data_IF_131242047787
#
_entry.id   IF_131242047787
#
_cell.length_a   1.000
_cell.length_b   1.000
_cell.length_c   1.000
_cell.angle_alpha   90.00
_cell.angle_beta   90.00
_cell.angle_gamma   90.00
#
_symmetry.space_group_name_H-M   'P 1'
#
loop_
_entity.id
_entity.type
_entity.pdbx_description
1 polymer ?
#
# COMPACT_ATOMS: atom_id res chain seq x y z
N UNK A 1 -5.13 -28.37 -12.80
CA UNK A 1 -4.54 -27.59 -12.00
C UNK A 1 -3.70 -26.99 -13.01
N UNK A 2 -3.35 -25.88 -12.89
CA UNK A 2 -1.79 -25.48 -14.34
C UNK A 2 -1.00 -24.75 -12.98
N UNK A 3 0.00 -24.71 -13.74
CA UNK A 3 1.25 -24.40 -12.51
C UNK A 3 1.17 -22.84 -12.42
N UNK A 4 0.92 -22.19 -11.52
CA UNK A 4 1.51 -20.89 -11.37
C UNK A 4 2.78 -20.65 -11.36
N UNK A 5 3.17 -19.72 -12.02
CA UNK A 5 4.63 -19.30 -12.69
C UNK A 5 4.19 -17.90 -12.17
N UNK A 6 5.71 -18.03 -10.67
CA UNK A 6 5.93 -16.94 -9.83
C UNK A 6 7.34 -16.08 -10.02
N UNK A 7 7.59 -15.85 -11.50
CA UNK A 7 8.59 -15.26 -12.10
C UNK A 7 8.08 -14.04 -12.86
N UNK A 8 6.45 -13.97 -13.28
CA UNK A 8 5.84 -12.37 -13.59
C UNK A 8 5.12 -12.67 -12.69
N UNK A 9 4.19 -11.77 -11.42
CA UNK A 9 2.84 -12.03 -10.95
C UNK A 9 1.86 -11.08 -12.32
N UNK A 10 1.38 -12.05 -12.91
CA UNK A 10 0.33 -12.43 -14.15
C UNK A 10 -0.75 -11.19 -13.00
N UNK A 11 -0.59 -10.18 -14.02
CA UNK A 11 -1.74 -9.02 -12.95
C UNK A 11 -2.99 -10.10 -13.21
N UNK A 12 -3.86 -10.72 -12.44
CA UNK A 12 -5.20 -11.16 -12.76
C UNK A 12 -6.51 -10.53 -12.97
N UNK A 13 -6.18 -11.02 -14.81
CA UNK A 13 -6.76 -10.41 -16.09
C UNK A 13 -8.56 -10.44 -15.63
N UNK A 14 -9.22 -10.68 -14.19
CA UNK A 14 -10.49 -10.43 -13.72
C UNK A 14 -10.76 -8.87 -13.61
N UNK A 15 -12.03 -8.42 -14.03
CA UNK A 15 -12.35 -6.98 -14.04
C UNK A 15 -11.68 -6.45 -12.24
N UNK A 16 -11.93 -5.04 -12.05
CA UNK A 16 -11.33 -4.84 -11.11
C UNK A 16 -12.03 -4.66 -10.24
N UNK A 17 -11.66 -5.44 -8.62
CA UNK A 17 -12.54 -5.68 -7.76
C UNK A 17 -13.10 -4.18 -7.24
N UNK A 18 -12.30 -3.42 -7.08
CA UNK A 18 -12.82 -2.15 -6.86
C UNK A 18 -12.81 -0.81 -7.90
N UNK A 19 -13.71 0.06 -8.85
CA UNK A 19 -13.76 1.52 -8.80
C UNK A 19 -13.11 2.24 -8.00
N UNK A 20 -12.19 3.40 -9.03
CA UNK A 20 -11.73 4.23 -8.44
C UNK A 20 -12.44 5.55 -7.72
N UNK A 21 -13.68 5.38 -7.88
CA UNK A 21 -14.86 6.26 -7.24
C UNK A 21 -15.42 5.73 -6.13
N UNK A 22 -15.13 4.50 -5.83
CA UNK A 22 -15.07 3.14 -4.60
C UNK A 22 -14.22 3.53 -3.85
N UNK A 23 -13.12 3.62 -4.26
CA UNK A 23 -11.70 3.88 -3.26
C UNK A 23 -12.38 5.51 -3.06
N UNK A 24 -12.30 6.71 -3.75
CA UNK A 24 -12.50 7.51 -3.18
C UNK A 24 -13.54 7.85 -2.15
N UNK A 25 -15.00 7.10 -2.38
CA UNK A 25 -15.56 7.28 -1.29
C UNK A 25 -15.39 6.86 0.10
N UNK A 26 -14.28 5.32 0.12
CA UNK A 26 -14.00 4.89 1.47
C UNK A 26 -13.09 5.81 2.24
N UNK A 27 -11.89 6.45 1.21
CA UNK A 27 -11.00 7.63 1.61
C UNK A 27 -11.67 8.54 2.76
N UNK A 28 -12.53 9.26 1.83
CA UNK A 28 -13.33 10.16 2.35
C UNK A 28 -14.41 9.99 3.65
N UNK A 29 -15.02 8.65 3.65
CA UNK A 29 -15.41 8.51 4.88
C UNK A 29 -14.03 8.04 5.97
N UNK A 30 -13.15 7.89 6.04
CA UNK A 30 -12.03 7.49 6.68
C UNK A 30 -11.59 8.96 7.40
N UNK A 31 -11.96 9.85 6.61
CA UNK A 31 -11.69 11.07 6.84
C UNK A 31 -10.16 11.35 6.25
N UNK A 32 -9.69 10.73 5.19
CA UNK A 32 -8.00 10.76 4.81
C UNK A 32 -8.02 11.58 3.58
N UNK A 33 -6.74 12.35 3.26
CA UNK A 33 -6.17 13.00 2.41
C UNK A 33 -5.72 11.53 1.23
N UNK A 34 -5.23 11.74 0.51
CA UNK A 34 -5.29 11.21 -0.52
C UNK A 34 -3.01 10.76 -0.38
N UNK A 35 -2.44 11.74 0.71
CA UNK A 35 -1.57 11.39 0.89
C UNK A 35 -1.38 10.47 2.40
N UNK A 36 -2.28 10.93 3.46
CA UNK A 36 -2.52 10.28 4.53
C UNK A 36 -2.71 8.27 3.99
N UNK A 37 -3.94 8.45 2.98
CA UNK A 37 -4.56 7.15 2.62
C UNK A 37 -2.74 6.50 2.15
N UNK A 38 -2.38 7.19 1.53
CA UNK A 38 -0.99 6.85 0.37
C UNK A 38 -0.26 6.29 1.61
N UNK A 39 0.16 6.93 2.96
CA UNK A 39 1.16 6.44 3.17
C UNK A 39 0.37 5.48 4.32
N UNK A 40 -0.79 5.51 4.61
CA UNK A 40 -1.75 3.38 5.19
C UNK A 40 -1.28 2.61 4.25
N UNK A 41 -0.89 2.46 2.98
CA UNK A 41 -0.89 1.41 2.31
C UNK A 41 0.53 1.58 2.35
N UNK A 42 1.32 2.24 2.95
CA UNK A 42 2.96 2.25 2.70
C UNK A 42 3.72 2.67 1.46
N UNK A 43 3.06 3.26 1.22
CA UNK A 43 4.08 4.01 0.11
C UNK A 43 4.68 5.07 0.51
N UNK A 44 6.19 4.78 0.57
CA UNK A 44 7.07 5.48 0.68
C UNK A 44 7.44 6.65 -0.07
N UNK A 45 8.87 7.79 0.47
CA UNK A 45 9.27 8.99 -0.72
C UNK A 45 8.42 10.44 -0.31
N UNK A 46 8.00 10.72 -1.32
CA UNK A 46 7.89 12.26 -1.48
C UNK A 46 6.55 12.37 -0.98
N UNK A 47 5.33 13.05 -0.28
CA UNK A 47 4.16 12.95 -0.45
C UNK A 47 3.75 13.18 -1.74
N UNK A 48 4.23 14.51 -2.61
CA UNK A 48 3.28 14.58 -3.78
C UNK A 48 3.16 13.05 -4.37
N UNK A 49 4.43 12.08 -4.62
CA UNK A 49 4.17 10.66 -5.15
C UNK A 49 3.20 9.81 -4.51
N UNK A 50 2.81 9.72 -3.36
CA UNK A 50 1.62 9.34 -2.75
C UNK A 50 0.53 9.58 -3.16
N UNK A 51 0.11 10.53 -3.09
CA UNK A 51 -0.77 11.68 -3.46
C UNK A 51 -1.17 11.71 -4.61
N UNK A 52 0.07 11.74 -5.96
CA UNK A 52 -0.75 11.49 -6.98
C UNK A 52 -0.63 10.17 -7.03
N UNK A 53 -0.15 8.93 -6.33
CA UNK A 53 -0.63 7.46 -7.33
C UNK A 53 -1.91 7.25 -6.16
N UNK A 54 -2.53 7.53 -5.05
CA UNK A 54 -3.81 7.56 -4.96
C UNK A 54 -4.41 8.33 -6.09
N UNK A 55 -4.38 9.63 -6.67
CA UNK A 55 -5.73 10.15 -7.07
C UNK A 55 -5.26 9.32 -8.50
N UNK A 56 -4.10 8.64 -9.05
CA UNK A 56 -4.41 7.73 -10.19
C UNK A 56 -5.72 6.62 -9.97
N UNK A 57 -5.52 6.02 -8.96
CA UNK A 57 -6.31 5.01 -8.90
C UNK A 57 -7.89 5.66 -8.86
N UNK A 58 -8.33 6.21 -8.36
CA UNK A 58 -9.29 7.23 -7.78
C UNK A 58 -10.08 7.64 -9.59
N UNK A 59 -8.89 8.10 -10.17
CA UNK A 59 -9.71 8.89 -11.30
C UNK A 59 -10.03 7.98 -12.42
N UNK A 60 -9.37 6.32 -12.16
CA UNK A 60 -9.26 5.43 -12.90
C UNK A 60 -8.24 5.45 -14.05
N UNK A 61 -7.25 6.52 -13.77
CA UNK A 61 -6.01 6.50 -14.68
C UNK A 61 -5.08 5.42 -14.66
N UNK A 62 -5.33 4.47 -13.49
CA UNK A 62 -4.47 3.23 -13.34
C UNK A 62 -5.74 2.52 -12.75
N UNK A 63 -5.65 1.06 -12.81
CA UNK A 63 -6.71 -0.19 -12.15
C UNK A 63 -5.95 -0.18 -10.55
N UNK A 64 -6.69 -0.39 -9.77
CA UNK A 64 -6.59 -0.66 -8.16
C UNK A 64 -6.50 -2.03 -8.13
N UNK A 65 -5.25 -2.39 -8.03
CA UNK A 65 -4.41 -3.98 -7.47
C UNK A 65 -5.64 -4.63 -6.62
N UNK A 66 -6.02 -5.91 -6.58
CA UNK A 66 -7.12 -6.34 -5.58
C UNK A 66 -6.05 -6.51 -4.43
N UNK A 67 -4.98 -6.70 -3.97
CA UNK A 67 -4.68 -7.11 -2.63
C UNK A 67 -4.64 -5.59 -2.00
N UNK A 68 -4.90 -4.06 -2.53
CA UNK A 68 -5.13 -3.20 -2.43
C UNK A 68 -6.41 -2.59 -1.86
N UNK A 69 -7.45 -3.25 -2.80
CA UNK A 69 -8.61 -2.98 -2.76
C UNK A 69 -9.27 -3.81 -1.80
N UNK A 70 -8.57 -5.19 -1.50
CA UNK A 70 -8.87 -5.85 -0.27
C UNK A 70 -8.48 -5.20 1.19
N UNK A 71 -7.20 -4.79 1.35
CA UNK A 71 -6.79 -4.06 2.30
C UNK A 71 -7.50 -2.48 2.77
N UNK A 72 -7.99 -2.09 1.66
CA UNK A 72 -8.59 -0.34 1.82
C UNK A 72 -10.28 -0.80 2.45
N UNK A 73 -10.93 -2.19 1.59
CA UNK A 73 -11.79 -2.69 3.03
C UNK A 73 -12.10 -3.33 4.17
N UNK A 74 -10.31 -3.53 4.54
CA UNK A 74 -10.49 -3.85 6.12
C UNK A 74 -10.38 -2.66 6.52
N UNK A 75 -9.31 -1.32 6.01
CA UNK A 75 -9.50 0.04 6.59
C UNK A 75 -10.89 0.40 6.78
N UNK A 76 -11.96 0.32 5.82
CA UNK A 76 -13.45 1.13 6.16
C UNK A 76 -13.89 0.19 7.28
N UNK A 77 -13.58 -1.05 7.15
CA UNK A 77 -14.65 -1.58 8.36
C UNK A 77 -14.06 -1.58 9.72
N UNK A 78 -12.73 -1.62 9.71
CA UNK A 78 -12.19 -2.05 10.86
C UNK A 78 -11.47 -0.04 11.32
N UNK A 79 -11.63 0.41 10.88
CA UNK A 79 -10.43 1.42 10.62
C UNK A 79 -9.05 0.98 10.65
N UNK A 80 -8.55 2.18 10.45
CA UNK A 80 -6.81 2.07 10.09
C UNK A 80 -5.85 2.15 11.43
N UNK A 81 -5.40 0.67 11.49
CA UNK A 81 -3.78 0.82 12.52
C UNK A 81 -3.39 2.15 13.15
N UNK A 82 -3.48 2.29 14.36
CA UNK A 82 -2.80 3.51 14.64
C UNK A 82 -1.19 3.40 14.47
N UNK A 83 -0.57 2.11 14.00
CA UNK A 83 0.76 1.97 14.03
C UNK A 83 1.84 1.92 12.36
N UNK A 84 0.27 2.56 11.65
CA UNK A 84 0.20 2.41 10.62
C UNK A 84 0.85 3.61 9.80
N UNK A 85 0.33 5.23 10.79
CA UNK A 85 0.86 6.14 10.59
C UNK A 85 2.01 7.13 11.07
N UNK A 86 2.26 6.41 12.88
CA UNK A 86 4.18 6.66 12.69
C UNK A 86 4.81 5.73 11.77
N UNK A 87 5.97 6.80 11.16
CA UNK A 87 6.74 5.94 10.61
C UNK A 87 7.23 5.09 10.91
N UNK A 88 6.58 3.71 10.01
CA UNK A 88 8.01 2.01 9.88
C UNK A 88 9.21 2.61 10.30
N UNK A 89 9.79 2.36 11.42
CA UNK A 89 11.19 2.26 12.22
C UNK A 89 10.62 0.78 11.94
N UNK A 90 11.82 -0.14 10.59
CA UNK A 90 10.89 -1.27 10.27
C UNK A 90 12.30 -2.15 11.32
N UNK A 91 12.86 -1.31 12.00
CA UNK A 91 13.72 -1.97 13.13
C UNK A 91 14.56 -2.77 12.21
N UNK A 92 14.79 -1.86 11.36
CA UNK A 92 16.26 -2.48 9.94
C UNK A 92 17.25 -1.89 11.23
N UNK A 93 18.48 -2.90 11.72
CA UNK A 93 19.45 -2.42 12.72
C UNK A 93 19.97 -1.77 11.72
N UNK A 94 20.69 -0.48 12.30
CA UNK A 94 21.66 0.33 11.47
C UNK A 94 23.06 -0.22 11.22
N UNK A 95 22.86 -0.18 10.14
CA UNK A 95 24.23 -1.12 9.35
C UNK A 95 24.82 -1.95 10.37
N UNK A 96 24.77 -3.55 10.41
CA UNK A 96 25.47 -4.15 10.88
C UNK A 96 26.78 -4.25 9.94
N UNK A 97 27.76 -3.44 10.41
CA UNK A 97 29.14 -3.31 10.20
C UNK A 97 29.80 -5.05 10.08
N UNK A 98 29.81 -5.04 8.68
CA UNK A 98 29.94 -6.74 8.48
C UNK A 98 31.49 -7.32 8.51
N UNK A 99 32.12 -5.45 9.93
CA UNK A 99 33.55 -6.33 10.00
C UNK A 99 33.71 -6.31 11.55
N UNK A 100 32.81 -6.93 12.39
CA UNK A 100 32.75 -7.11 13.50
C UNK A 100 33.47 -8.59 13.56
N UNK A 101 34.77 -8.41 13.89
CA UNK A 101 35.48 -9.65 14.41
C UNK A 101 34.46 -10.70 15.96
N UNK A 102 34.66 -11.36 15.16
CA UNK A 102 33.94 -12.39 16.74
C UNK A 102 35.32 -12.56 17.67
N UNK A 103 34.60 -11.92 19.17
CA UNK A 103 36.02 -11.88 20.03
C UNK A 103 36.37 -13.73 20.27
N UNK A 104 37.77 -13.27 20.59
CA UNK A 104 38.89 -14.85 20.52
C UNK A 104 37.81 -16.01 21.67
#
# INVERSE_FOLDING_TARGET
>A
MTPVDLSHPERPSGPPIMKGSEMKAIRRRLGLSTTELGRAFGYVGQDDTASMTIRRYESGGRDIPPWLARLLRMYDRFGIPADIGDSVDLGIPPDIDEDSEPPD
#
